data_IF_632143802828
#
_entry.id   IF_632143802828
#
_cell.length_a   1.000
_cell.length_b   1.000
_cell.length_c   1.000
_cell.angle_alpha   90.00
_cell.angle_beta   90.00
_cell.angle_gamma   90.00
#
_symmetry.space_group_name_H-M   'P 1'
#
loop_
_entity.id
_entity.type
_entity.pdbx_description
1 polymer ?
#
# COMPACT_ATOMS: atom_id res chain seq x y z
N UNK A 1 -7.10 10.60 12.36
CA UNK A 1 -5.68 10.36 11.85
C UNK A 1 -4.70 12.07 11.94
N UNK A 2 -3.57 11.72 12.85
CA UNK A 2 -2.56 12.95 13.11
C UNK A 2 -2.53 13.92 11.54
N UNK A 3 -2.40 15.39 11.64
CA UNK A 3 -2.52 16.44 10.69
C UNK A 3 -0.49 16.95 10.81
N UNK A 4 -0.01 16.57 9.31
CA UNK A 4 1.35 16.82 9.45
C UNK A 4 2.13 15.83 10.04
N UNK A 5 2.10 14.40 10.04
CA UNK A 5 3.33 13.45 11.16
C UNK A 5 4.35 14.14 10.31
N UNK A 6 5.51 13.84 11.94
CA UNK A 6 6.74 13.38 11.27
C UNK A 6 7.20 11.91 11.23
N UNK A 7 7.91 11.07 10.05
CA UNK A 7 7.98 9.60 10.19
C UNK A 7 8.19 9.33 11.38
N UNK A 8 9.03 9.79 12.88
CA UNK A 8 9.07 9.67 14.13
C UNK A 8 7.75 9.12 14.61
N UNK A 9 6.37 10.35 14.19
CA UNK A 9 5.25 10.23 14.72
C UNK A 9 4.79 8.67 14.72
N UNK A 10 5.00 8.60 13.01
CA UNK A 10 4.23 7.51 12.01
C UNK A 10 4.47 5.99 12.61
N UNK A 11 6.15 6.25 13.18
CA UNK A 11 6.64 4.80 13.59
C UNK A 11 6.18 4.91 15.54
N UNK A 12 5.37 5.33 15.87
CA UNK A 12 4.74 5.51 17.29
C UNK A 12 3.38 4.87 17.16
N UNK A 13 3.04 3.94 16.20
CA UNK A 13 1.56 3.57 15.60
C UNK A 13 0.83 3.94 16.09
N UNK A 14 1.02 5.50 16.50
CA UNK A 14 -0.58 6.33 17.31
C UNK A 14 -1.40 6.96 16.38
N UNK A 15 -0.54 7.74 14.81
CA UNK A 15 -1.24 8.17 13.82
C UNK A 15 -2.19 7.62 13.12
N UNK A 16 -2.48 6.52 12.74
CA UNK A 16 -3.59 5.56 12.34
C UNK A 16 -2.66 5.95 10.89
N UNK A 17 -2.07 6.57 10.39
CA UNK A 17 -0.90 6.82 9.19
C UNK A 17 -0.66 5.08 8.52
N UNK A 18 -0.68 4.72 7.19
CA UNK A 18 -0.30 3.98 6.65
C UNK A 18 1.14 4.28 5.61
N UNK A 19 1.84 3.78 5.93
CA UNK A 19 3.40 3.94 4.70
C UNK A 19 2.99 3.49 3.46
N UNK A 20 2.11 4.21 2.35
CA UNK A 20 2.45 4.47 0.95
C UNK A 20 2.94 5.34 0.46
N UNK A 21 3.12 4.95 -1.04
CA UNK A 21 3.34 5.58 -2.22
C UNK A 21 2.41 6.06 -3.26
N UNK A 22 2.42 7.49 -3.29
CA UNK A 22 1.87 7.69 -4.29
C UNK A 22 2.05 7.64 -5.97
N UNK A 23 1.53 7.71 -6.87
CA UNK A 23 2.06 7.49 -7.95
C UNK A 23 1.15 7.95 -9.26
N UNK A 24 1.88 8.88 -9.63
CA UNK A 24 1.19 9.37 -10.73
C UNK A 24 1.79 9.19 -12.12
N UNK A 25 0.88 8.35 -13.01
CA UNK A 25 0.77 8.14 -14.45
C UNK A 25 0.24 8.04 -15.01
N UNK A 26 0.53 7.80 -16.63
CA UNK A 26 -0.61 7.82 -17.55
C UNK A 26 -1.29 6.47 -17.69
N UNK A 27 -2.85 6.61 -17.63
CA UNK A 27 -3.01 5.27 -17.91
C UNK A 27 -3.48 5.19 -19.11
N UNK A 28 -2.95 5.73 -20.57
CA UNK A 28 -2.83 5.61 -22.02
C UNK A 28 -1.00 4.59 -22.20
N UNK A 29 -0.75 4.80 -21.35
CA UNK A 29 0.48 4.14 -21.06
C UNK A 29 0.44 2.88 -20.59
N UNK A 30 -0.21 3.04 -18.82
CA UNK A 30 0.23 2.12 -18.13
C UNK A 30 -1.19 1.56 -17.51
N UNK A 31 -2.45 0.62 -18.17
CA UNK A 31 -3.72 1.04 -17.05
C UNK A 31 -3.68 0.77 -15.50
N UNK A 32 -4.47 1.11 -14.81
CA UNK A 32 -4.88 1.06 -13.21
C UNK A 32 -4.28 -0.79 -12.52
N UNK A 33 -4.59 -1.43 -14.16
CA UNK A 33 -4.96 -2.64 -13.40
C UNK A 33 -3.62 -3.24 -13.22
N UNK A 34 -2.74 -2.71 -13.93
CA UNK A 34 -1.24 -3.44 -14.18
C UNK A 34 -0.42 -2.67 -12.97
N UNK A 35 -0.92 -1.70 -12.23
CA UNK A 35 -0.05 -1.51 -11.43
C UNK A 35 -0.76 -1.96 -10.08
N UNK A 36 -2.05 -2.29 -9.84
CA UNK A 36 -2.38 -3.25 -8.87
C UNK A 36 -1.81 -4.66 -8.74
N UNK A 37 -1.61 -5.27 -10.40
CA UNK A 37 -0.76 -6.32 -10.65
C UNK A 37 0.58 -6.20 -9.49
N UNK A 38 1.10 -5.20 -10.28
CA UNK A 38 2.77 -4.50 -9.62
C UNK A 38 2.50 -4.93 -8.15
N UNK A 39 1.26 -4.14 -7.46
CA UNK A 39 1.54 -3.88 -5.93
C UNK A 39 1.29 -5.24 -5.53
N UNK A 40 0.28 -6.11 -5.93
CA UNK A 40 -0.23 -7.38 -5.53
C UNK A 40 0.71 -8.55 -5.35
N UNK A 41 2.08 -8.50 -6.61
CA UNK A 41 3.42 -8.97 -6.39
C UNK A 41 4.26 -8.99 -5.86
N UNK A 42 4.27 -7.72 -4.96
CA UNK A 42 5.81 -6.82 -4.32
C UNK A 42 5.44 -7.11 -2.92
N UNK A 43 4.60 -7.43 -2.47
CA UNK A 43 4.60 -7.74 -1.21
C UNK A 43 3.55 -9.02 -0.73
N UNK A 44 3.36 -9.28 0.77
CA UNK A 44 2.86 -10.50 1.20
C UNK A 44 1.94 -9.60 1.92
N UNK A 45 0.14 -9.96 1.08
CA UNK A 45 -0.93 -9.10 1.82
C UNK A 45 -1.99 -9.91 2.35
N UNK A 46 -1.12 -10.50 2.88
CA UNK A 46 -1.75 -11.59 4.37
C UNK A 46 -1.18 -11.46 5.73
N UNK A 47 -0.37 -10.47 5.86
CA UNK A 47 0.14 -10.07 6.96
C UNK A 47 -0.47 -9.40 7.60
N UNK A 48 -1.78 -9.09 8.53
CA UNK A 48 -2.13 -7.65 9.35
C UNK A 48 -1.16 -6.92 9.89
N UNK A 49 -0.82 -5.32 9.78
CA UNK A 49 -0.08 -4.83 10.60
C UNK A 49 1.85 -4.77 10.67
N UNK A 50 1.55 -5.98 9.32
CA UNK A 50 3.40 -6.31 9.61
C UNK A 50 3.60 -6.54 7.69
N UNK A 51 4.76 -6.02 7.41
CA UNK A 51 5.38 -6.53 6.50
C UNK A 51 6.61 -7.49 6.42
N UNK A 52 7.40 -8.14 6.25
CA UNK A 52 8.15 -9.22 6.47
C UNK A 52 9.12 -8.61 7.76
N UNK A 53 9.75 -7.99 8.12
CA UNK A 53 10.36 -8.08 9.86
C UNK A 53 9.91 -6.64 10.21
N UNK A 54 9.37 -5.82 9.23
CA UNK A 54 8.36 -4.56 9.58
C UNK A 54 7.47 -4.78 10.56
N UNK A 55 6.88 -4.25 11.90
CA UNK A 55 5.68 -4.66 12.43
C UNK A 55 5.23 -2.94 13.26
N UNK A 56 4.27 -3.11 12.96
CA UNK A 56 3.07 -2.07 13.06
C UNK A 56 1.93 -1.54 12.37
N UNK A 57 1.10 -1.15 12.56
CA UNK A 57 -0.24 -0.67 11.91
C UNK A 57 0.43 0.06 10.60
N UNK A 58 1.29 0.91 10.83
CA UNK A 58 2.26 1.48 9.24
C UNK A 58 2.54 0.95 8.08
N UNK A 59 2.71 -0.53 8.96
CA UNK A 59 3.09 -1.46 7.64
C UNK A 59 1.95 -2.38 6.81
N UNK A 60 1.02 -1.85 7.40
CA UNK A 60 -0.61 -2.79 6.35
C UNK A 60 -0.45 -2.80 5.09
N UNK A 61 -1.05 -2.96 4.88
CA UNK A 61 -1.26 -3.34 3.29
C UNK A 61 -2.56 -2.80 2.92
N UNK A 62 -2.34 -1.54 1.95
CA UNK A 62 -4.06 -0.69 2.05
C UNK A 62 -3.86 -0.75 0.49
N UNK A 63 -4.77 -0.10 -0.32
CA UNK A 63 -5.53 0.30 -1.43
C UNK A 63 -5.89 1.94 -1.28
N UNK A 64 -5.34 3.15 -1.87
CA UNK A 64 -5.97 4.23 -1.82
C UNK A 64 -6.72 4.63 -2.82
N UNK A 65 -7.87 4.42 -3.23
CA UNK A 65 -8.52 4.81 -4.62
C UNK A 65 -8.83 6.27 -4.70
N UNK A 66 -9.07 6.67 -5.38
CA UNK A 66 -9.24 8.00 -5.65
C UNK A 66 -10.56 8.18 -6.69
N UNK A 67 -10.86 7.09 -7.40
CA UNK A 67 -12.79 6.88 -7.98
C UNK A 67 -12.90 5.67 -7.89
N UNK A 68 -14.67 5.46 -8.34
CA UNK A 68 -15.28 4.19 -7.96
C UNK A 68 -14.46 2.89 -8.99
N UNK A 69 -13.57 3.28 -10.15
CA UNK A 69 -13.51 2.31 -11.02
C UNK A 69 -12.35 1.80 -10.53
N UNK A 70 -11.55 2.86 -10.01
CA UNK A 70 -10.42 2.10 -9.03
C UNK A 70 -10.67 1.15 -8.18
N UNK A 71 -11.59 1.98 -7.28
CA UNK A 71 -11.92 1.02 -6.21
C UNK A 71 -12.66 -0.30 -6.55
N UNK A 72 -13.53 -0.41 -7.92
CA UNK A 72 -13.86 -1.76 -8.36
C UNK A 72 -13.41 -3.04 -8.59
N UNK A 73 -12.22 -2.41 -9.41
CA UNK A 73 -10.36 -2.84 -10.03
C UNK A 73 -10.15 -3.30 -8.47
N UNK A 74 -9.71 -3.04 -7.54
CA UNK A 74 -9.11 -3.24 -6.83
C UNK A 74 -9.82 -4.17 -5.97
N UNK A 75 -11.18 -4.24 -5.97
CA UNK A 75 -11.84 -5.33 -5.26
C UNK A 75 -12.17 -6.54 -5.93
N UNK A 76 -12.59 -6.44 -6.84
CA UNK A 76 -11.93 -7.70 -7.82
C UNK A 76 -10.62 -8.57 -8.06
N UNK A 77 -9.71 -7.93 -8.24
CA UNK A 77 -8.55 -8.24 -8.25
C UNK A 77 -7.86 -9.01 -6.50
N UNK A 78 -8.49 -8.04 -5.70
CA UNK A 78 -8.22 -9.09 -4.17
C UNK A 78 -9.07 -10.06 -4.46
N UNK A 79 -10.15 -9.85 -5.06
CA UNK A 79 -11.27 -11.28 -4.60
C UNK A 79 -10.63 -12.39 -5.98
N UNK A 80 -10.17 -12.07 -6.55
CA UNK A 80 -9.62 -13.08 -7.56
C UNK A 80 -8.12 -13.64 -7.23
N UNK A 81 -7.65 -12.98 -6.34
CA UNK A 81 -6.30 -13.43 -5.68
C UNK A 81 -6.12 -14.34 -4.60
N UNK A 82 -7.36 -14.06 -3.83
CA UNK A 82 -7.76 -14.79 -2.22
C UNK A 82 -7.55 -16.15 -2.51
N UNK A 83 -7.72 -16.83 -3.58
CA UNK A 83 -7.51 -18.54 -3.51
C UNK A 83 -6.01 -18.29 -3.46
N UNK A 84 -5.36 -17.75 -4.45
CA UNK A 84 -3.34 -17.87 -4.78
C UNK A 84 -2.82 -17.60 -3.44
N UNK A 85 -3.60 -16.64 -3.14
CA UNK A 85 -3.09 -16.54 -1.57
C UNK A 85 -3.22 -17.68 -0.46
N UNK A 86 -4.39 -18.15 -0.30
CA UNK A 86 -4.70 -18.90 0.42
C UNK A 86 -3.38 -19.89 0.48
N UNK A 87 -3.53 -20.37 -0.84
CA UNK A 87 -2.50 -21.21 -1.55
C UNK A 87 -0.93 -21.59 -1.07
N UNK A 88 -0.53 -19.29 -1.73
CA UNK A 88 1.12 -19.67 -1.20
C UNK A 88 1.38 -19.22 0.32
N UNK A 89 0.24 -18.23 1.14
CA UNK A 89 1.06 -17.81 2.35
C UNK A 89 -0.49 -18.88 3.49
N UNK A 90 -1.20 -19.90 3.18
CA UNK A 90 -2.11 -20.36 3.87
C UNK A 90 -3.37 -19.29 5.06
N UNK A 91 -3.28 -18.26 3.86
CA UNK A 91 -3.82 -17.45 4.60
C UNK A 91 -4.66 -16.44 3.55
N UNK A 92 -5.63 -15.65 4.51
CA UNK A 92 -6.60 -14.61 3.07
C UNK A 92 -5.76 -13.46 3.20
N UNK A 93 -6.33 -12.84 2.25
CA UNK A 93 -5.83 -11.24 1.82
C UNK A 93 -6.31 -10.31 2.96
N UNK A 94 -5.59 -9.66 3.92
CA UNK A 94 -5.95 -8.49 4.46
C UNK A 94 -6.03 -7.32 4.09
N UNK A 95 -5.20 -6.94 3.00
CA UNK A 95 -5.16 -5.93 2.53
C UNK A 95 -6.41 -4.80 2.54
N UNK A 96 -6.39 -3.47 3.09
CA UNK A 96 -7.33 -2.59 3.34
C UNK A 96 -7.69 -2.25 1.61
N UNK A 97 -9.09 -1.79 1.39
CA UNK A 97 -9.49 -0.89 0.04
C UNK A 97 -10.05 0.27 0.76
N UNK A 98 -9.73 1.71 0.55
CA UNK A 98 -10.24 2.87 1.21
C UNK A 98 -10.14 3.96 0.38
N UNK A 99 -10.70 4.90 0.10
CA UNK A 99 -10.88 6.30 -0.40
C UNK A 99 -9.50 6.82 0.01
N UNK A 100 -9.18 7.64 -1.16
CA UNK A 100 -7.61 8.13 -0.73
C UNK A 100 -7.96 9.33 -0.14
N UNK A 101 -7.53 9.59 1.22
CA UNK A 101 -7.22 10.89 1.73
C UNK A 101 -6.47 11.94 1.60
N UNK A 102 -6.31 13.12 2.55
CA UNK A 102 -5.41 14.10 2.14
C UNK A 102 -3.53 12.89 2.42
N UNK A 103 -2.83 13.01 1.32
CA UNK A 103 -1.63 12.57 1.02
C UNK A 103 -0.56 13.20 1.74
N UNK A 104 -0.02 13.02 3.13
CA UNK A 104 1.61 13.52 3.73
C UNK A 104 2.60 12.97 3.21
N UNK A 105 3.18 14.21 2.12
CA UNK A 105 4.66 13.09 1.86
C UNK A 105 5.64 13.30 3.21
N UNK A 106 6.41 12.17 3.19
CA UNK A 106 7.28 11.93 4.28
C UNK A 106 8.76 12.86 3.97
N UNK A 107 10.08 13.66 4.98
CA UNK A 107 10.53 13.60 4.56
C UNK A 107 11.89 13.23 3.32
N UNK A 108 12.61 14.55 3.09
CA UNK A 108 12.97 14.55 1.55
C UNK A 108 14.21 13.39 1.58
N UNK A 109 14.27 12.83 2.61
CA UNK A 109 15.80 11.51 2.58
C UNK A 109 14.80 10.39 2.32
N UNK A 110 13.59 10.09 2.54
CA UNK A 110 12.70 9.02 2.44
C UNK A 110 12.48 9.03 0.41
N UNK A 111 12.20 9.98 0.15
CA UNK A 111 11.60 10.39 -1.40
C UNK A 111 12.86 9.69 -2.29
N UNK A 112 12.46 8.68 -3.03
CA UNK A 112 13.32 8.25 -3.91
C UNK A 112 14.42 7.51 -3.10
N UNK A 113 14.54 6.99 -1.74
CA UNK A 113 15.48 6.46 -1.08
C UNK A 113 16.46 5.20 -1.58
N UNK A 114 15.27 4.41 -2.32
CA UNK A 114 16.82 3.31 -3.36
C UNK A 114 17.16 3.83 -4.25
N UNK A 115 16.80 5.08 -4.74
CA UNK A 115 17.55 5.62 -6.02
C UNK A 115 18.99 6.02 -5.53
N UNK A 116 18.65 7.09 -4.08
CA UNK A 116 19.34 7.74 -3.92
C UNK A 116 20.78 7.04 -2.92
N UNK A 117 20.39 5.78 -2.79
CA UNK A 117 20.97 4.64 -2.01
C UNK A 117 22.20 3.78 -2.86
N UNK A 118 23.29 3.33 -2.87
CA UNK A 118 23.93 2.44 -3.83
C UNK A 118 23.68 1.17 -3.01
N UNK A 119 22.56 0.55 -3.01
CA UNK A 119 21.89 -0.83 -2.84
C UNK A 119 23.03 -1.90 -3.93
#
# INVERSE_FOLDING_TARGET
MKQNPTYEDVCTDTTGHAESVQVDYDPEEIPYEDLLKIFWNNHNPTTPNRQGPDIGTQYRSVVFFHNEEQKKAAIEMKTKLNPAAREKFNAEIVTEIKPAEKFYRAEEYHQQYFSKSNF
#
